data_IF_689865937247
#
_entry.id   IF_689865937247
#
_cell.length_a   1.000
_cell.length_b   1.000
_cell.length_c   1.000
_cell.angle_alpha   90.00
_cell.angle_beta   90.00
_cell.angle_gamma   90.00
#
_symmetry.space_group_name_H-M   'P 1'
#
loop_
_entity.id
_entity.type
_entity.pdbx_description
1 polymer ?
#
# COMPACT_ATOMS: atom_id res chain seq x y z
N UNK A 1 1.75 17.99 -9.27
CA UNK A 1 1.21 18.45 -8.41
C UNK A 1 1.06 18.48 -7.21
N UNK A 2 0.83 18.94 -5.71
CA UNK A 2 1.28 18.81 -4.29
C UNK A 2 -0.41 18.92 -3.60
N UNK A 3 -0.89 17.67 -2.77
CA UNK A 3 -2.07 17.62 -2.31
C UNK A 3 -1.52 17.66 -0.93
N UNK A 4 -1.39 18.39 -0.12
CA UNK A 4 -0.69 18.64 1.43
C UNK A 4 -1.89 18.73 2.30
N UNK A 5 -2.02 17.92 3.20
CA UNK A 5 -3.08 18.02 4.19
C UNK A 5 -1.88 19.03 5.52
N UNK A 6 -3.08 19.64 6.20
CA UNK A 6 -2.36 19.89 7.69
C UNK A 6 -2.87 19.07 8.62
N UNK A 7 -2.24 19.57 9.84
CA UNK A 7 -2.67 18.27 10.68
C UNK A 7 -3.94 18.17 11.42
N UNK A 8 -4.36 16.87 11.38
CA UNK A 8 -6.10 16.29 11.32
C UNK A 8 -6.93 16.66 10.08
N UNK A 9 -5.68 16.98 9.13
CA UNK A 9 -6.84 17.29 7.11
C UNK A 9 -7.56 15.89 7.04
N UNK A 10 -8.57 15.71 6.97
CA UNK A 10 -9.41 14.00 6.87
C UNK A 10 -10.23 14.33 5.45
N UNK A 11 -9.60 13.35 5.06
CA UNK A 11 -10.60 12.73 3.55
C UNK A 11 -11.59 11.67 4.15
N UNK A 12 -12.66 11.95 4.32
CA UNK A 12 -14.05 10.91 4.90
C UNK A 12 -14.63 10.48 3.25
N UNK A 13 -14.59 9.33 2.83
CA UNK A 13 -15.29 8.81 1.97
C UNK A 13 -16.98 8.49 2.57
N UNK A 14 -18.05 9.18 1.68
CA UNK A 14 -19.05 8.56 2.31
C UNK A 14 -19.83 7.32 0.98
N UNK A 15 -19.15 7.56 0.11
CA UNK A 15 -19.54 6.71 -1.43
C UNK A 15 -18.61 6.04 -1.68
N UNK A 16 -18.86 4.43 -2.60
CA UNK A 16 -18.09 3.84 -2.93
C UNK A 16 -16.99 4.29 -4.39
N UNK A 17 -16.02 5.08 -3.71
CA UNK A 17 -15.52 6.32 -5.29
C UNK A 17 -13.89 5.87 -5.00
N UNK A 18 -13.05 6.40 -6.34
CA UNK A 18 -11.27 6.77 -5.63
C UNK A 18 -11.44 8.23 -5.48
N UNK A 19 -10.98 8.51 -4.51
CA UNK A 19 -11.19 10.01 -4.42
C UNK A 19 -9.46 10.79 -4.92
N UNK A 20 -8.72 10.01 -5.04
CA UNK A 20 -7.21 10.41 -5.87
C UNK A 20 -6.61 9.07 -6.68
N UNK A 21 -7.08 9.86 -7.49
CA UNK A 21 -6.53 9.06 -9.09
C UNK A 21 -5.01 9.76 -9.63
N UNK A 22 -4.01 9.51 -9.38
CA UNK A 22 -2.65 10.58 -9.45
C UNK A 22 -2.24 9.78 -10.89
N UNK A 23 -2.87 10.85 -12.39
CA UNK A 23 -2.74 10.04 -13.50
C UNK A 23 -1.40 11.34 -14.37
N UNK A 24 -0.94 12.05 -13.42
CA UNK A 24 0.30 12.98 -14.07
C UNK A 24 1.78 12.05 -13.71
N UNK A 25 2.24 12.76 -13.96
CA UNK A 25 4.10 12.32 -13.12
C UNK A 25 4.15 13.04 -12.20
N UNK A 26 5.27 12.76 -10.92
CA UNK A 26 5.59 14.16 -10.15
C UNK A 26 4.27 14.24 -8.97
N UNK A 27 3.36 13.67 -9.27
CA UNK A 27 2.15 14.12 -8.38
C UNK A 27 2.33 13.41 -7.06
N UNK A 28 1.80 14.65 -5.54
CA UNK A 28 2.39 14.06 -4.31
C UNK A 28 1.05 14.86 -3.51
N UNK A 29 0.86 13.43 -2.73
CA UNK A 29 0.13 13.42 -1.90
C UNK A 29 0.82 13.21 -0.59
N UNK A 30 0.74 14.27 0.50
CA UNK A 30 1.32 14.70 1.84
C UNK A 30 0.92 14.75 2.91
N UNK A 31 0.55 14.20 4.13
CA UNK A 31 0.20 14.37 5.56
C UNK A 31 -1.28 14.67 5.54
N UNK A 32 -2.23 13.00 4.31
CA UNK A 32 -3.68 13.38 4.55
C UNK A 32 -3.73 12.12 5.38
N UNK A 33 -4.75 12.75 6.00
CA UNK A 33 -5.81 11.06 7.01
C UNK A 33 -6.98 10.91 5.87
N UNK A 34 -6.79 9.41 5.25
CA UNK A 34 -7.58 8.87 3.90
C UNK A 34 -8.63 7.61 5.33
N UNK A 35 -9.89 7.48 4.88
CA UNK A 35 -10.59 6.76 5.62
C UNK A 35 -11.89 6.98 4.70
N UNK A 36 -12.64 5.72 5.21
CA UNK A 36 -14.58 5.58 4.86
C UNK A 36 -15.18 5.01 6.06
N UNK A 37 -16.48 5.72 5.97
CA UNK A 37 -17.31 5.00 7.01
C UNK A 37 -17.66 3.70 6.82
N UNK A 38 -17.72 3.16 5.37
CA UNK A 38 -17.80 2.23 5.68
C UNK A 38 -17.36 1.34 4.55
N UNK A 39 -17.06 0.17 4.99
CA UNK A 39 -15.71 -0.73 4.02
C UNK A 39 -16.44 -0.93 2.43
N UNK A 40 -15.96 0.01 1.38
CA UNK A 40 -16.17 -0.21 -0.07
C UNK A 40 -15.18 -1.30 -0.56
N UNK A 41 -15.74 -1.58 -1.69
CA UNK A 41 -14.91 -2.68 -2.50
C UNK A 41 -14.12 -2.07 -3.77
N UNK A 42 -13.38 -1.12 -3.21
CA UNK A 42 -12.81 0.07 -4.06
C UNK A 42 -11.17 0.51 -3.28
N UNK A 43 -10.43 0.33 -3.79
CA UNK A 43 -8.76 1.86 -3.02
C UNK A 43 -9.74 3.23 -3.16
N UNK A 44 -8.68 3.93 -1.97
CA UNK A 44 -8.43 5.59 -2.02
C UNK A 44 -7.60 5.91 -2.88
N UNK A 45 -6.49 5.50 -3.24
CA UNK A 45 -5.64 5.77 -4.01
C UNK A 45 -5.42 5.15 -5.35
N UNK A 46 -5.19 5.72 -6.48
CA UNK A 46 -5.00 4.64 -7.70
C UNK A 46 -3.66 5.65 -8.40
N UNK A 47 -2.60 5.14 -8.38
CA UNK A 47 -1.54 5.69 -9.07
C UNK A 47 -0.88 5.17 -10.57
N UNK A 48 -1.20 5.98 -11.42
CA UNK A 48 -0.60 6.05 -12.88
C UNK A 48 0.86 6.39 -13.00
N UNK A 49 1.34 6.64 -14.07
CA UNK A 49 2.24 7.78 -14.97
C UNK A 49 3.21 7.14 -14.17
N UNK A 50 4.36 8.52 -13.69
CA UNK A 50 5.69 8.44 -13.45
C UNK A 50 5.94 9.30 -12.24
N UNK A 51 7.21 8.77 -11.84
CA UNK A 51 7.44 10.00 -10.57
C UNK A 51 6.40 10.36 -9.13
N UNK A 52 5.31 9.61 -8.63
CA UNK A 52 4.37 9.97 -8.24
C UNK A 52 4.34 9.47 -6.74
N UNK A 53 4.40 10.51 -6.16
CA UNK A 53 4.59 10.06 -4.35
C UNK A 53 3.31 9.50 -3.27
N UNK A 54 2.94 9.08 -2.36
CA UNK A 54 2.42 9.25 -1.16
C UNK A 54 3.21 9.23 -0.03
N UNK A 55 3.04 10.20 0.82
CA UNK A 55 4.11 10.87 1.88
C UNK A 55 3.60 11.04 3.00
N UNK A 56 3.88 10.50 3.95
CA UNK A 56 3.29 10.83 5.42
C UNK A 56 1.92 10.72 6.04
N UNK A 57 0.97 10.14 5.24
CA UNK A 57 -0.22 9.55 5.53
C UNK A 57 -0.62 8.80 6.03
N UNK A 58 -1.77 8.92 6.60
CA UNK A 58 -2.48 8.00 7.45
C UNK A 58 -3.95 7.38 7.01
N UNK A 59 -3.57 6.11 6.37
CA UNK A 59 -4.65 5.38 5.36
C UNK A 59 -5.44 4.12 5.71
N UNK A 60 -6.85 3.98 6.51
CA UNK A 60 -7.10 3.08 6.91
C UNK A 60 -8.82 2.97 6.39
N UNK A 61 -9.04 1.44 6.85
CA UNK A 61 -10.17 1.50 6.50
C UNK A 61 -11.27 1.36 7.35
N UNK A 62 -12.64 1.83 7.70
CA UNK A 62 -13.87 1.41 8.92
C UNK A 62 -13.23 0.03 9.36
N UNK A 63 -13.98 -0.31 10.57
CA UNK A 63 -13.96 -1.63 11.27
C UNK A 63 -14.48 -2.71 10.45
N UNK A 64 -14.00 -4.01 10.03
CA UNK A 64 -14.80 -5.14 9.82
C UNK A 64 -14.62 -6.27 10.41
N UNK A 65 -15.73 -7.01 11.36
CA UNK A 65 -15.51 -8.54 12.05
C UNK A 65 -14.88 -9.52 11.15
N UNK A 66 -14.40 -9.69 12.43
CA UNK A 66 -14.52 -11.31 12.03
C UNK A 66 -12.57 -11.17 11.41
N UNK A 67 -11.90 -12.10 10.82
CA UNK A 67 -10.78 -12.72 10.16
C UNK A 67 -10.53 -11.88 9.14
N UNK A 68 -9.36 -10.82 8.92
CA UNK A 68 -9.45 -10.32 7.32
C UNK A 68 -9.90 -10.88 6.53
N UNK A 69 -10.00 -12.96 6.18
CA UNK A 69 -10.23 -13.16 5.33
C UNK A 69 -11.55 -13.30 4.36
N UNK A 70 -12.52 -12.51 5.45
CA UNK A 70 -13.82 -12.44 5.18
C UNK A 70 -14.06 -10.99 4.80
N UNK A 71 -13.39 -9.99 4.95
CA UNK A 71 -13.11 -8.73 4.72
C UNK A 71 -13.67 -8.28 3.55
N UNK A 72 -14.59 -7.72 3.02
CA UNK A 72 -14.19 -6.55 2.07
C UNK A 72 -13.48 -6.12 1.43
N UNK A 73 -12.84 -6.44 -0.32
CA UNK A 73 -11.76 -5.64 -0.43
C UNK A 73 -11.81 -4.22 -0.24
N UNK A 74 -11.26 -3.67 0.68
CA UNK A 74 -11.05 -2.34 0.30
C UNK A 74 -9.52 -1.99 0.86
N UNK A 75 -9.30 -1.22 -0.30
CA UNK A 75 -7.69 -0.79 -0.48
C UNK A 75 -7.13 0.33 -0.15
N UNK A 76 -5.80 0.26 0.39
CA UNK A 76 -5.53 2.19 0.30
C UNK A 76 -4.53 2.54 -0.71
N UNK A 77 -3.82 1.91 -0.97
CA UNK A 77 -3.49 2.23 -2.96
C UNK A 77 -3.03 1.09 -3.88
N UNK A 78 -3.14 1.38 -4.88
CA UNK A 78 -3.81 0.76 -6.05
C UNK A 78 -2.59 1.03 -7.40
N UNK A 79 -1.34 0.59 -8.25
CA UNK A 79 -0.97 1.18 -8.93
C UNK A 79 -1.76 0.84 -10.16
N UNK A 80 -1.98 1.48 -10.92
CA UNK A 80 -2.40 0.67 -12.37
C UNK A 80 -1.12 -0.05 -12.88
N UNK A 81 -1.48 -0.65 -14.29
CA UNK A 81 -0.41 -1.39 -14.53
C UNK A 81 0.48 -0.68 -15.47
N UNK A 82 1.95 -0.99 -15.33
CA UNK A 82 2.88 0.35 -16.58
C UNK A 82 2.96 1.34 -14.88
N UNK A 83 3.01 1.92 -13.92
CA UNK A 83 2.85 3.17 -13.42
C UNK A 83 4.60 2.72 -12.87
N UNK A 84 5.25 4.32 -13.18
CA UNK A 84 6.27 3.66 -12.70
C UNK A 84 7.12 4.96 -11.54
N UNK A 85 8.21 4.25 -10.87
CA UNK A 85 8.98 5.26 -9.71
C UNK A 85 8.21 5.58 -8.64
N UNK A 86 7.52 4.98 -8.40
CA UNK A 86 6.46 5.77 -7.19
C UNK A 86 7.30 5.35 -5.64
N UNK A 87 6.96 6.47 -5.02
CA UNK A 87 7.74 6.83 -3.83
C UNK A 87 6.71 6.07 -2.44
N UNK A 88 6.16 5.33 -1.92
CA UNK A 88 5.38 5.29 -0.97
C UNK A 88 6.17 5.43 0.80
N UNK A 89 6.22 6.59 0.89
CA UNK A 89 6.81 7.08 2.48
C UNK A 89 6.37 7.42 3.72
N UNK A 90 7.01 6.86 4.61
CA UNK A 90 6.53 7.44 6.00
C UNK A 90 5.15 7.41 6.46
N UNK A 91 3.99 6.57 5.69
CA UNK A 91 2.37 6.42 5.40
C UNK A 91 2.49 5.32 6.89
N UNK A 92 0.82 5.60 7.32
CA UNK A 92 0.68 4.38 8.14
C UNK A 92 -0.42 3.48 7.81
N UNK A 93 -0.65 2.04 6.92
CA UNK A 93 -1.94 1.83 6.57
C UNK A 93 -2.19 0.75 7.64
N UNK A 94 -3.49 1.04 8.00
CA UNK A 94 -3.82 0.16 9.03
C UNK A 94 -5.36 -0.80 8.78
N UNK A 95 -6.30 -1.71 9.18
CA UNK A 95 -7.67 -2.04 9.08
C UNK A 95 -8.21 -1.79 7.64
N UNK A 96 -6.90 -2.35 6.67
CA UNK A 96 -7.64 -2.47 5.38
C UNK A 96 -7.57 -3.99 4.46
N UNK A 97 -8.11 -4.60 3.95
CA UNK A 97 -7.97 -6.08 3.32
C UNK A 97 -6.67 -6.00 2.67
N UNK A 98 -6.56 -4.96 1.83
CA UNK A 98 -4.91 -5.12 1.35
C UNK A 98 -4.37 -3.60 1.17
N UNK A 99 -3.66 -3.10 1.89
CA UNK A 99 -2.91 -1.46 2.12
C UNK A 99 -2.23 -0.84 0.73
N UNK A 100 -1.84 -2.13 0.57
CA UNK A 100 -1.22 -1.65 -1.35
C UNK A 100 -1.54 -3.08 -2.08
N UNK A 101 -2.35 -2.87 -3.19
CA UNK A 101 -2.25 -3.74 -4.44
C UNK A 101 -0.79 -3.17 -5.40
N UNK A 102 -0.05 -3.99 -5.69
CA UNK A 102 1.15 -3.51 -6.77
C UNK A 102 0.86 -4.24 -8.17
N UNK A 103 -0.33 -3.56 -9.20
CA UNK A 103 -0.23 -4.23 -10.38
C UNK A 103 1.22 -4.36 -11.08
N UNK A 104 0.87 -5.73 -12.17
CA UNK A 104 2.43 -5.87 -13.07
C UNK A 104 2.30 -4.71 -13.64
N UNK A 105 3.93 -4.88 -14.09
CA UNK A 105 4.83 -4.59 -14.62
C UNK A 105 4.81 -2.68 -14.19
N UNK A 106 4.72 -2.13 -12.56
CA UNK A 106 4.57 -1.27 -12.04
C UNK A 106 5.87 -1.27 -11.39
N UNK A 107 6.62 -0.19 -10.53
CA UNK A 107 7.41 -0.13 -10.43
C UNK A 107 7.79 0.91 -9.39
N UNK A 108 8.77 0.76 -8.00
CA UNK A 108 8.80 1.91 -6.83
C UNK A 108 8.91 1.67 -6.00
N UNK A 109 8.76 2.11 -4.57
CA UNK A 109 9.90 2.05 -3.68
C UNK A 109 9.09 2.27 -2.40
N UNK A 110 8.66 1.23 -1.47
CA UNK A 110 8.10 1.52 -0.31
C UNK A 110 9.09 1.25 1.05
N UNK A 111 9.39 2.56 1.60
CA UNK A 111 10.29 2.89 2.60
C UNK A 111 9.55 3.33 4.28
N UNK A 112 10.04 3.08 5.09
CA UNK A 112 9.75 3.55 6.11
C UNK A 112 8.25 3.42 6.72
N UNK A 113 7.38 3.06 6.33
CA UNK A 113 6.00 2.41 6.15
C UNK A 113 5.70 1.72 7.36
N UNK A 114 4.47 1.86 8.34
CA UNK A 114 3.92 1.27 9.25
C UNK A 114 2.38 0.55 8.37
N UNK A 115 2.32 -0.94 8.85
CA UNK A 115 1.45 -1.65 8.12
C UNK A 115 0.80 -2.60 9.24
N UNK A 116 -0.51 -2.28 9.79
CA UNK A 116 -0.74 -3.75 10.49
C UNK A 116 -2.30 -3.72 10.30
N UNK A 117 -2.79 -4.80 11.04
CA UNK A 117 -4.40 -4.99 10.74
C UNK A 117 -4.77 -5.20 9.81
N UNK A 118 -3.87 -5.62 8.55
CA UNK A 118 -3.95 -6.14 6.98
C UNK A 118 -4.07 -7.01 6.43
N UNK A 119 -3.89 -7.33 5.38
CA UNK A 119 -3.21 -9.02 4.41
C UNK A 119 -1.58 -8.28 3.85
N UNK A 120 -1.44 -7.34 4.28
CA UNK A 120 -0.07 -6.93 3.89
C UNK A 120 0.03 -6.53 2.19
N UNK A 121 1.17 -5.79 1.83
CA UNK A 121 1.19 -5.30 0.83
C UNK A 121 1.65 -6.22 -0.43
N UNK A 122 0.75 -6.36 -1.44
CA UNK A 122 0.62 -7.28 -2.12
C UNK A 122 1.41 -6.76 -3.53
N UNK A 123 2.19 -8.06 -3.84
CA UNK A 123 3.15 -7.56 -5.75
C UNK A 123 2.58 -8.59 -6.44
N UNK A 124 1.82 -7.66 -7.52
CA UNK A 124 1.64 -8.66 -9.00
C UNK A 124 2.08 -8.70 -10.04
N UNK A 125 3.48 -8.74 -9.80
CA UNK A 125 4.36 -9.52 -11.68
C UNK A 125 4.74 -7.71 -11.47
N UNK A 126 5.14 -6.89 -10.27
CA UNK A 126 5.73 -5.63 -10.47
C UNK A 126 7.18 -5.96 -9.65
N UNK A 127 7.71 -4.58 -9.83
CA UNK A 127 8.93 -4.63 -9.43
C UNK A 127 9.52 -3.08 -7.90
N UNK A 128 9.02 -3.69 -6.92
CA UNK A 128 9.39 -2.76 -5.56
C UNK A 128 10.46 -2.73 -4.30
N UNK A 129 11.17 -1.99 -4.55
CA UNK A 129 12.03 -2.12 -3.16
C UNK A 129 11.13 -1.53 -2.16
N UNK A 130 11.42 -2.73 -1.11
CA UNK A 130 10.98 -2.24 0.24
C UNK A 130 12.33 -2.26 1.39
N UNK A 131 11.58 -0.95 2.24
CA UNK A 131 13.31 -1.47 2.94
C UNK A 131 12.48 -0.33 3.90
N UNK A 132 12.76 -0.54 5.86
CA UNK A 132 12.63 -0.01 6.93
C UNK A 132 11.22 -0.09 7.27
N UNK A 133 10.27 -0.65 6.34
CA UNK A 133 9.24 -0.88 7.07
C UNK A 133 8.81 -1.41 8.28
N UNK A 134 8.07 -1.30 8.80
CA UNK A 134 7.40 -1.61 10.07
C UNK A 134 6.39 -2.39 10.14
N UNK A 135 5.72 -3.04 11.29
CA UNK A 135 4.50 -4.02 11.06
C UNK A 135 4.12 -3.91 12.65
N UNK A 136 2.82 -3.80 12.65
CA UNK A 136 1.93 -3.18 14.22
C UNK A 136 1.25 -4.04 14.41
N UNK A 137 0.45 -3.94 15.83
CA UNK A 137 -0.46 -4.99 16.22
C UNK A 137 -2.28 -4.22 15.96
N UNK A 138 -2.76 -4.96 15.76
CA UNK A 138 -3.02 -6.37 15.70
C UNK A 138 -2.35 -6.46 13.96
N UNK A 139 -1.54 -7.95 13.94
CA UNK A 139 -0.44 -8.25 13.40
C UNK A 139 -1.60 -8.13 11.90
N UNK A 140 -0.54 -8.39 10.69
CA UNK A 140 -1.16 -8.72 9.34
C UNK A 140 -1.14 -10.09 8.94
N UNK A 141 -1.85 -10.26 8.11
CA UNK A 141 -1.90 -12.08 7.91
C UNK A 141 -0.70 -12.36 7.17
N UNK A 142 0.16 -11.37 6.63
CA UNK A 142 1.06 -11.42 6.27
C UNK A 142 2.02 -10.28 6.05
N UNK A 143 3.12 -9.71 5.89
CA UNK A 143 3.50 -8.22 5.37
C UNK A 143 3.60 -7.95 4.15
N UNK A 144 4.45 -8.94 3.09
CA UNK A 144 4.29 -8.87 1.92
C UNK A 144 4.32 -10.38 1.48
N UNK A 145 3.34 -9.93 0.21
CA UNK A 145 2.92 -11.05 -0.41
C UNK A 145 3.61 -11.45 -2.11
N UNK A 146 4.29 -12.03 -2.61
CA UNK A 146 4.60 -11.87 -4.02
C UNK A 146 4.39 -13.16 -4.51
N UNK A 147 2.93 -12.79 -5.53
CA UNK A 147 2.26 -13.25 -6.46
C UNK A 147 2.85 -14.35 -6.98
N UNK A 148 2.37 -14.93 -7.62
CA UNK A 148 3.07 -15.80 -9.10
C UNK A 148 2.85 -15.03 -10.20
N UNK A 149 4.56 -15.29 -10.44
CA UNK A 149 4.82 -14.19 -12.11
C UNK A 149 5.24 -13.56 -11.57
N UNK A 150 5.59 -13.00 -10.15
CA UNK A 150 6.25 -12.01 -9.95
C UNK A 150 8.08 -12.41 -10.14
N UNK A 151 9.20 -11.90 -10.28
CA UNK A 151 10.30 -12.18 -10.57
C UNK A 151 10.92 -12.53 -9.42
N UNK A 152 11.92 -13.93 -9.51
CA UNK A 152 12.71 -14.04 -8.98
C UNK A 152 14.27 -13.20 -9.11
N UNK A 153 15.33 -13.29 -8.06
CA UNK A 153 16.50 -12.25 -8.03
C UNK A 153 16.08 -10.41 -7.40
N UNK A 154 16.74 -10.02 -7.47
CA UNK A 154 16.50 -8.29 -7.28
C UNK A 154 15.42 -8.09 -7.38
N UNK A 155 14.43 -7.16 -6.72
CA UNK A 155 14.92 -6.83 -5.55
C UNK A 155 14.35 -7.54 -4.41
N UNK A 156 13.73 -8.71 -4.42
CA UNK A 156 13.23 -9.87 -3.51
C UNK A 156 13.88 -10.47 -2.72
N UNK A 157 14.96 -11.08 -3.52
CA UNK A 157 16.12 -12.65 -3.23
C UNK A 157 17.44 -11.45 -2.83
N UNK A 158 18.32 -12.55 -1.92
CA UNK A 158 17.21 -13.63 -0.95
C UNK A 158 16.37 -13.15 0.15
N UNK A 159 14.95 -13.60 0.17
CA UNK A 159 14.02 -13.38 1.25
C UNK A 159 14.48 -13.46 2.39
N UNK A 160 15.33 -13.82 3.09
CA UNK A 160 15.84 -13.36 4.44
C UNK A 160 16.66 -11.89 4.38
N UNK A 161 17.03 -11.58 3.58
CA UNK A 161 17.13 -9.86 3.54
C UNK A 161 15.97 -9.27 3.13
N UNK A 162 15.32 -9.43 2.33
CA UNK A 162 13.91 -8.32 2.05
C UNK A 162 13.12 -8.81 3.73
N UNK A 163 13.17 -9.63 4.48
CA UNK A 163 12.45 -9.53 6.17
C UNK A 163 13.49 -8.98 6.49
N UNK A 164 15.03 -8.91 7.03
CA UNK A 164 15.85 -8.14 7.87
C UNK A 164 15.34 -6.68 7.72
N UNK A 165 15.38 -6.30 5.91
CA UNK A 165 15.10 -4.83 6.23
C UNK A 165 14.05 -4.43 6.10
N UNK A 166 12.73 -4.68 6.73
CA UNK A 166 11.44 -4.96 6.76
C UNK A 166 10.91 -5.02 8.33
N UNK A 167 12.02 -4.84 9.10
CA UNK A 167 12.05 -5.31 10.67
C UNK A 167 11.38 -6.89 11.07
N UNK A 168 11.98 -7.82 10.24
CA UNK A 168 11.66 -8.75 10.57
C UNK A 168 10.26 -9.39 9.95
N UNK A 169 9.89 -8.62 8.61
CA UNK A 169 8.60 -9.16 8.02
C UNK A 169 8.62 -10.31 7.68
N UNK A 170 7.08 -10.88 7.75
CA UNK A 170 6.64 -11.98 6.91
C UNK A 170 6.01 -12.38 5.80
N UNK A 171 7.19 -13.02 4.98
CA UNK A 171 7.05 -12.79 3.38
C UNK A 171 6.21 -14.33 2.75
N UNK A 172 5.08 -13.93 2.07
CA UNK A 172 4.31 -15.18 1.59
C UNK A 172 5.13 -15.34 -0.16
N UNK A 173 5.64 -16.13 -0.39
CA UNK A 173 6.43 -16.43 -1.29
C UNK A 173 5.55 -17.60 -2.16
N UNK A 174 4.62 -16.78 -3.24
CA UNK A 174 3.93 -17.81 -4.46
C UNK A 174 4.49 -17.53 -5.80
N UNK A 175 5.57 -17.17 -5.73
CA UNK A 175 5.99 -16.99 -7.30
C UNK A 175 5.88 -18.06 -8.37
#
# INVERSE_FOLDING_TARGET
>A
MTIQGTAGAEVLLKVPIVPFLLTGGDDTLDGLTITSDQPYPVEFIQVAGDGNQVLNCQIYGPPQAGDSSTWVVNRGLVTQVGATNLLARSNIFHTLRQPAYLNPSSTGTFMGNVCYNTRGYVVDRAIFLFSGNSWGLPANAVDIALLSGTLTGAPYDPLSALEASNSSATVSDQR
#
